data_IF_879668225884
#
_entry.id   IF_879668225884
#
_cell.length_a   1.000
_cell.length_b   1.000
_cell.length_c   1.000
_cell.angle_alpha   90.00
_cell.angle_beta   90.00
_cell.angle_gamma   90.00
#
_symmetry.space_group_name_H-M   'P 1'
#
loop_
_entity.id
_entity.type
_entity.pdbx_description
1 polymer ?
#
# COMPACT_ATOMS: atom_id res chain seq x y z
N UNK A 1 4.86 1.03 -5.44
CA UNK A 1 3.94 1.42 -5.09
C UNK A 1 3.77 1.98 -3.59
N UNK A 2 3.45 3.03 -2.72
CA UNK A 2 2.91 3.04 -1.52
C UNK A 2 1.80 2.18 -0.91
N UNK A 3 1.61 1.68 0.15
CA UNK A 3 0.60 1.16 0.74
C UNK A 3 0.33 1.70 2.04
N UNK A 4 -1.08 1.63 2.88
CA UNK A 4 -1.58 1.75 3.90
C UNK A 4 -2.63 1.28 4.53
N UNK A 5 -2.41 0.94 5.69
CA UNK A 5 -3.49 0.61 6.32
C UNK A 5 -3.94 1.77 7.70
N UNK A 6 -5.52 1.90 7.10
CA UNK A 6 -6.20 3.31 8.15
C UNK A 6 -7.30 2.69 8.40
N UNK A 7 -7.06 2.80 10.57
CA UNK A 7 -8.03 1.49 11.25
C UNK A 7 -8.69 2.83 11.85
N UNK A 8 -9.84 2.49 12.74
CA UNK A 8 -10.34 2.86 13.70
C UNK A 8 -10.42 1.72 14.92
N UNK A 9 -9.55 2.80 16.12
CA UNK A 9 -9.37 1.91 17.29
C UNK A 9 -11.18 1.72 18.08
N UNK A 10 -10.96 1.07 18.79
CA UNK A 10 -12.43 0.73 19.87
C UNK A 10 -12.06 1.78 21.08
N UNK A 11 -10.97 1.49 21.81
CA UNK A 11 -10.61 1.76 22.74
C UNK A 11 -9.32 2.57 22.60
N UNK A 12 -9.14 3.80 22.08
CA UNK A 12 -7.94 4.30 21.72
C UNK A 12 -6.66 4.56 23.18
N UNK A 13 -7.66 4.58 24.00
CA UNK A 13 -6.82 5.04 25.29
C UNK A 13 -5.77 3.70 26.22
N UNK A 14 -6.27 2.22 25.42
CA UNK A 14 -5.67 1.21 25.94
C UNK A 14 -4.51 0.80 24.13
N UNK A 15 -5.06 0.98 23.20
CA UNK A 15 -4.61 0.35 21.98
C UNK A 15 -3.57 1.01 21.56
N UNK A 16 -3.69 2.37 21.90
CA UNK A 16 -1.97 3.17 21.10
C UNK A 16 -1.21 2.99 21.64
N UNK A 17 -0.80 2.35 22.79
CA UNK A 17 0.29 2.15 23.65
C UNK A 17 0.69 0.42 23.25
N UNK A 18 -0.22 0.09 22.99
CA UNK A 18 -0.28 -1.86 22.74
C UNK A 18 0.19 -1.82 21.06
N UNK A 19 -0.49 -0.65 20.16
CA UNK A 19 0.21 -0.78 18.59
C UNK A 19 1.24 0.10 18.69
N UNK A 20 1.64 0.79 19.39
CA UNK A 20 2.93 1.65 19.59
C UNK A 20 4.16 0.77 19.69
N UNK A 21 4.18 -0.53 20.70
CA UNK A 21 5.13 -1.36 21.24
C UNK A 21 5.17 -2.40 19.91
N UNK A 22 3.56 -2.82 19.57
CA UNK A 22 4.13 -3.54 17.92
C UNK A 22 4.13 -3.31 16.92
N UNK A 23 4.37 -1.43 16.65
CA UNK A 23 5.41 -1.66 15.29
C UNK A 23 7.04 -1.86 16.07
N UNK A 24 6.79 -0.96 16.67
CA UNK A 24 8.61 -1.24 17.82
C UNK A 24 9.08 -2.27 17.26
N UNK A 25 8.11 -3.32 18.25
CA UNK A 25 8.74 -4.82 17.94
C UNK A 25 8.80 -5.76 16.58
N UNK A 26 7.90 -4.98 15.31
CA UNK A 26 7.88 -5.36 14.26
C UNK A 26 9.26 -4.88 13.53
N UNK A 27 9.68 -3.30 13.87
CA UNK A 27 10.71 -2.62 13.22
C UNK A 27 12.04 -3.96 13.71
N UNK A 28 12.15 -3.71 14.88
CA UNK A 28 12.98 -4.66 15.51
C UNK A 28 13.30 -5.97 14.80
N UNK A 29 12.03 -7.07 14.86
CA UNK A 29 11.68 -7.91 13.91
C UNK A 29 12.54 -8.13 12.63
N UNK A 30 12.22 -6.45 11.80
CA UNK A 30 12.50 -6.45 10.09
C UNK A 30 14.65 -5.88 10.34
N UNK A 31 14.71 -5.69 11.49
CA UNK A 31 16.09 -5.89 11.48
C UNK A 31 16.81 -6.66 11.51
N UNK A 32 16.57 -7.76 12.48
CA UNK A 32 16.97 -9.50 12.98
C UNK A 32 16.86 -9.89 11.42
N UNK A 33 15.96 -9.86 10.93
CA UNK A 33 15.89 -10.65 9.59
C UNK A 33 17.02 -10.01 8.59
N UNK A 34 16.71 -8.28 8.07
CA UNK A 34 17.54 -8.06 7.42
C UNK A 34 19.07 -8.05 7.82
N UNK A 35 19.42 -8.08 9.10
CA UNK A 35 20.92 -8.32 9.37
C UNK A 35 21.43 -9.71 8.93
N UNK A 36 20.35 -10.59 9.26
CA UNK A 36 20.75 -11.91 8.56
C UNK A 36 21.35 -11.94 7.44
N UNK A 37 20.36 -11.44 6.18
CA UNK A 37 20.52 -11.79 5.24
C UNK A 37 21.32 -10.02 4.36
N UNK A 38 22.08 -9.65 5.42
CA UNK A 38 22.78 -8.49 4.81
C UNK A 38 22.28 -7.06 4.35
N UNK A 39 21.21 -6.80 5.30
CA UNK A 39 20.17 -5.63 4.82
C UNK A 39 20.81 -4.63 5.78
N UNK A 40 20.64 -3.58 5.00
CA UNK A 40 20.44 -2.12 6.12
C UNK A 40 19.24 -2.12 7.11
N UNK A 41 20.06 -1.85 8.37
CA UNK A 41 18.88 -1.75 9.00
C UNK A 41 18.36 -0.27 9.45
N UNK A 42 16.98 -0.39 9.95
CA UNK A 42 16.21 0.36 10.03
C UNK A 42 16.13 1.17 11.48
N UNK A 43 16.29 2.38 11.30
CA UNK A 43 16.63 3.17 12.98
C UNK A 43 15.32 3.89 12.58
N UNK A 44 14.20 4.52 14.07
CA UNK A 44 13.29 5.06 13.98
C UNK A 44 13.22 6.44 14.65
N UNK A 45 12.42 7.38 13.94
CA UNK A 45 12.29 8.77 14.55
C UNK A 45 11.08 8.51 15.22
N UNK A 46 10.48 9.60 16.32
CA UNK A 46 9.46 10.15 16.77
C UNK A 46 8.76 11.55 16.72
N UNK A 47 8.11 11.47 15.70
CA UNK A 47 8.06 13.40 14.91
C UNK A 47 6.51 13.41 16.27
N UNK A 48 6.47 14.74 16.32
CA UNK A 48 5.02 15.63 16.50
C UNK A 48 4.67 16.85 15.89
N UNK A 49 3.76 16.62 15.34
CA UNK A 49 3.45 17.20 14.17
C UNK A 49 1.71 17.83 14.83
N UNK A 50 1.58 18.96 14.89
CA UNK A 50 0.37 19.45 15.49
C UNK A 50 -0.64 18.22 15.92
N UNK A 51 -0.08 18.60 17.02
CA UNK A 51 -0.40 17.19 18.61
C UNK A 51 -0.98 15.66 17.54
N UNK A 52 -0.18 15.52 16.55
CA UNK A 52 -0.03 14.22 16.39
C UNK A 52 0.98 13.27 16.48
N UNK A 53 1.09 12.54 17.01
CA UNK A 53 2.17 11.35 17.26
C UNK A 53 2.92 10.46 15.85
N UNK A 54 3.90 10.96 15.53
CA UNK A 54 4.45 10.01 14.08
C UNK A 54 5.62 9.13 13.96
N UNK A 55 5.68 7.84 14.31
CA UNK A 55 6.50 6.90 14.23
C UNK A 55 7.36 6.78 13.29
N UNK A 56 8.16 6.71 12.70
CA UNK A 56 8.77 6.31 11.72
C UNK A 56 10.31 5.88 11.34
N UNK A 57 10.71 5.06 10.45
CA UNK A 57 11.81 4.11 10.45
C UNK A 57 12.41 4.74 9.01
N UNK A 58 13.70 4.79 9.04
CA UNK A 58 14.46 4.82 8.21
C UNK A 58 15.41 3.81 7.87
N UNK A 59 16.29 3.58 6.54
CA UNK A 59 17.47 2.61 6.29
C UNK A 59 18.53 3.62 6.97
N UNK A 60 19.59 2.88 8.03
CA UNK A 60 20.66 3.51 7.97
C UNK A 60 21.63 3.81 7.35
N UNK A 61 22.28 4.73 6.71
CA UNK A 61 23.39 5.30 5.71
C UNK A 61 24.25 3.82 5.66
N UNK A 62 24.28 3.03 4.58
CA UNK A 62 25.10 1.90 5.03
C UNK A 62 25.91 1.72 3.91
N UNK A 63 27.05 1.01 3.33
CA UNK A 63 27.64 0.92 2.01
C UNK A 63 26.98 0.04 1.13
N UNK A 64 25.95 0.93 0.71
CA UNK A 64 24.91 -0.01 -0.45
C UNK A 64 25.76 -0.30 -1.30
N UNK A 65 26.16 -1.79 -2.06
CA UNK A 65 26.98 -2.53 -3.03
C UNK A 65 25.76 -1.55 -4.18
N UNK A 66 25.94 -0.91 -4.73
CA UNK A 66 24.88 -0.63 -5.93
C UNK A 66 25.43 -1.42 -7.01
N UNK A 67 24.28 -2.43 -6.69
CA UNK A 67 24.20 -3.64 -7.89
C UNK A 67 23.81 -2.77 -9.57
N UNK A 68 24.38 -1.94 -10.28
CA UNK A 68 23.79 -1.67 -11.65
C UNK A 68 22.35 -1.90 -11.74
N UNK A 69 21.50 -1.10 -12.45
CA UNK A 69 20.22 -2.09 -12.86
C UNK A 69 18.78 -2.62 -12.18
N UNK A 70 19.47 -2.18 -10.51
CA UNK A 70 18.44 -2.82 -9.56
C UNK A 70 18.10 -1.65 -8.42
N UNK A 71 16.91 -0.90 -8.70
CA UNK A 71 16.23 -0.05 -7.20
C UNK A 71 16.61 -1.24 -5.88
N UNK A 72 17.34 -0.15 -5.34
CA UNK A 72 17.75 -0.84 -3.43
C UNK A 72 16.22 -1.25 -3.16
N UNK A 73 16.27 -2.14 -1.95
CA UNK A 73 15.12 -2.62 -2.09
C UNK A 73 14.47 -1.91 -0.63
N UNK A 74 15.11 -1.09 -0.23
CA UNK A 74 14.77 0.25 0.73
C UNK A 74 14.44 1.54 0.08
N UNK A 75 14.36 1.23 -1.36
CA UNK A 75 13.84 2.68 -2.06
C UNK A 75 12.41 2.81 -2.01
N UNK A 76 11.78 3.86 -1.23
CA UNK A 76 10.89 4.51 -0.74
C UNK A 76 9.75 3.53 -0.04
N UNK A 77 10.67 3.13 1.10
CA UNK A 77 10.52 2.14 2.17
C UNK A 77 11.02 3.01 3.62
N UNK A 78 10.04 3.47 4.34
CA UNK A 78 9.96 4.22 5.63
C UNK A 78 8.69 3.86 6.21
N UNK A 79 8.87 2.79 6.84
CA UNK A 79 7.49 2.07 7.36
C UNK A 79 7.25 3.21 8.37
N UNK A 80 5.82 3.64 8.61
CA UNK A 80 5.75 4.64 9.47
C UNK A 80 4.20 4.51 10.20
N UNK A 81 3.68 4.47 11.57
CA UNK A 81 2.89 4.45 12.11
C UNK A 81 2.20 5.77 13.07
N UNK A 82 1.31 6.19 12.51
CA UNK A 82 0.34 7.58 12.97
C UNK A 82 -0.54 7.38 13.89
N UNK A 83 -0.72 8.62 15.43
CA UNK A 83 -1.83 8.14 16.20
C UNK A 83 -3.13 9.26 16.05
N UNK A 84 -3.89 9.48 15.97
CA UNK A 84 -5.21 10.47 16.13
C UNK A 84 -5.74 10.32 16.13
N UNK A 85 -6.24 10.97 17.85
CA UNK A 85 -7.60 10.20 18.56
C UNK A 85 -7.87 8.92 18.26
N UNK A 86 -8.36 8.29 17.99
CA UNK A 86 -9.09 6.60 17.26
C UNK A 86 -8.64 6.47 16.32
N UNK A 87 -8.04 7.47 15.46
CA UNK A 87 -7.17 6.78 14.25
C UNK A 87 -6.06 6.28 14.71
N UNK A 88 -5.92 4.98 13.49
CA UNK A 88 -4.18 4.75 13.43
C UNK A 88 -4.15 3.96 11.89
N UNK A 89 -3.05 4.80 11.42
CA UNK A 89 -2.30 4.65 10.26
C UNK A 89 -1.08 4.03 10.22
N UNK A 90 -0.95 3.11 9.37
CA UNK A 90 0.33 2.30 9.24
C UNK A 90 0.63 2.33 7.55
N UNK A 91 1.88 2.55 7.52
CA UNK A 91 2.01 3.19 6.31
C UNK A 91 3.54 2.33 5.75
N UNK A 92 3.69 2.25 4.30
CA UNK A 92 5.16 1.76 3.94
C UNK A 92 5.86 2.91 3.94
N UNK A 93 5.31 4.12 3.87
CA UNK A 93 6.02 5.76 3.94
C UNK A 93 5.29 6.98 4.65
N UNK A 94 6.43 7.45 4.84
CA UNK A 94 6.43 9.11 5.89
C UNK A 94 5.27 9.78 4.84
N UNK A 95 5.50 9.62 3.57
CA UNK A 95 4.83 11.07 2.71
C UNK A 95 3.29 10.64 2.86
N UNK A 96 2.85 8.95 2.44
CA UNK A 96 1.68 8.79 2.53
C UNK A 96 0.96 8.61 4.06
N UNK A 97 2.05 8.40 4.65
CA UNK A 97 1.52 8.98 6.62
C UNK A 97 0.80 10.45 6.37
N UNK A 98 1.45 11.22 6.03
CA UNK A 98 1.22 12.68 6.07
C UNK A 98 -0.16 12.60 5.44
N UNK A 99 -0.55 12.65 4.07
CA UNK A 99 -1.50 12.48 2.81
C UNK A 99 -2.93 12.02 4.01
N UNK A 100 -3.02 10.26 4.09
CA UNK A 100 -3.39 9.76 5.20
C UNK A 100 -4.41 10.98 6.08
N UNK A 101 -3.21 11.73 7.25
CA UNK A 101 -3.60 12.32 8.12
C UNK A 101 -4.15 13.93 7.77
N UNK A 102 -3.69 14.46 7.13
CA UNK A 102 -4.85 15.42 6.34
C UNK A 102 -5.51 14.97 5.46
N UNK A 103 -5.64 14.03 4.78
CA UNK A 103 -7.17 13.37 4.21
C UNK A 103 -8.67 13.51 5.06
N UNK A 104 -9.36 14.17 4.43
CA UNK A 104 -11.04 14.04 4.87
C UNK A 104 -11.32 12.37 4.85
N UNK A 105 -11.91 12.19 5.72
CA UNK A 105 -12.62 10.91 5.68
C UNK A 105 -13.17 10.19 4.12
N UNK A 106 -12.40 9.17 3.57
CA UNK A 106 -12.80 8.80 2.28
C UNK A 106 -14.05 8.07 3.10
N UNK A 107 -15.17 8.93 2.00
CA UNK A 107 -16.38 8.74 1.83
C UNK A 107 -16.94 7.11 2.33
N UNK A 108 -18.10 6.80 3.01
CA UNK A 108 -18.05 5.31 3.36
C UNK A 108 -18.39 4.80 1.88
N UNK A 109 -18.33 3.89 1.33
CA UNK A 109 -19.28 3.17 0.40
C UNK A 109 -20.64 3.15 0.80
N UNK A 110 -21.78 3.07 -0.10
CA UNK A 110 -22.88 3.00 0.18
C UNK A 110 -23.18 2.26 1.02
N UNK A 111 -23.83 1.57 2.35
CA UNK A 111 -23.98 -0.02 3.24
C UNK A 111 -25.47 0.34 2.55
N UNK A 112 -25.91 -1.15 2.11
CA UNK A 112 -27.64 -1.19 1.82
C UNK A 112 -28.21 -1.61 3.30
N UNK A 113 -29.29 -1.15 3.14
CA UNK A 113 -30.16 -0.65 4.31
C UNK A 113 -30.11 -1.83 5.17
N UNK A 114 -29.75 -1.87 6.27
CA UNK A 114 -29.96 -3.32 7.20
C UNK A 114 -28.28 -4.02 7.36
N UNK A 115 -27.41 -3.26 6.48
CA UNK A 115 -25.97 -3.76 6.56
C UNK A 115 -25.44 -3.25 7.31
N UNK A 116 -24.33 -3.29 8.29
CA UNK A 116 -22.72 -3.09 8.53
C UNK A 116 -21.76 -3.18 7.91
N UNK A 117 -21.53 -2.53 7.15
CA UNK A 117 -19.58 -2.14 6.25
C UNK A 117 -18.65 -2.69 7.00
N UNK A 118 -18.06 -3.85 6.53
CA UNK A 118 -16.71 -4.47 8.00
C UNK A 118 -15.40 -3.71 6.63
N UNK A 119 -15.41 -4.16 5.66
CA UNK A 119 -14.21 -4.16 4.86
C UNK A 119 -14.77 -3.26 3.60
N UNK A 120 -13.72 -2.46 2.99
CA UNK A 120 -13.89 -1.94 1.43
C UNK A 120 -12.20 -2.18 0.97
N UNK A 121 -12.47 -2.47 -0.21
CA UNK A 121 -11.14 -2.72 -0.76
C UNK A 121 -11.08 -1.85 -2.00
N UNK A 122 -10.60 -0.85 -2.43
CA UNK A 122 -10.90 -0.06 -3.93
C UNK A 122 -9.69 -0.17 -4.34
N UNK A 123 -9.62 -0.39 -5.82
CA UNK A 123 -8.58 -0.29 -6.71
C UNK A 123 -8.89 0.72 -7.57
N UNK A 124 -8.24 1.54 -7.70
CA UNK A 124 -8.04 2.70 -8.62
C UNK A 124 -7.50 2.40 -9.97
N UNK A 125 -7.82 2.35 -11.05
CA UNK A 125 -7.27 1.36 -12.03
C UNK A 125 -6.66 2.33 -13.30
N UNK A 126 -6.50 3.52 -13.15
CA UNK A 126 -6.08 4.56 -13.79
C UNK A 126 -4.91 4.75 -12.95
N UNK A 127 -4.38 4.60 -11.75
CA UNK A 127 -3.22 5.27 -10.91
C UNK A 127 -2.25 3.71 -11.59
N UNK A 128 -3.11 2.46 -11.60
CA UNK A 128 -2.41 1.26 -11.47
C UNK A 128 -1.77 0.88 -12.58
N UNK A 129 -2.66 1.70 -13.81
CA UNK A 129 -2.01 1.32 -15.12
C UNK A 129 -1.05 2.57 -15.39
N UNK A 130 -1.00 3.73 -14.74
CA UNK A 130 0.36 4.61 -15.09
C UNK A 130 1.43 3.92 -14.51
N UNK A 131 1.15 3.24 -13.37
CA UNK A 131 2.43 2.55 -12.60
C UNK A 131 2.68 1.51 -13.81
N UNK A 132 2.10 0.59 -14.38
CA UNK A 132 2.64 -0.06 -15.42
C UNK A 132 2.94 0.31 -16.45
N UNK A 133 3.09 1.28 -16.84
CA UNK A 133 3.39 1.97 -17.86
C UNK A 133 4.32 2.82 -17.41
N UNK A 134 5.48 3.17 -16.94
CA UNK A 134 6.33 3.67 -16.34
C UNK A 134 6.89 2.36 -15.95
N UNK A 135 6.97 1.52 -15.55
CA UNK A 135 7.72 -0.31 -15.73
C UNK A 135 7.49 -0.71 -16.81
N UNK A 136 6.96 -0.24 -17.99
CA UNK A 136 6.44 -1.00 -19.19
C UNK A 136 8.10 -1.52 -19.87
N UNK A 137 9.12 -1.39 -19.86
CA UNK A 137 10.01 -1.89 -20.09
C UNK A 137 10.79 -2.76 -19.38
N UNK A 138 10.70 -2.49 -17.88
CA UNK A 138 11.01 -3.68 -17.13
C UNK A 138 10.11 -5.15 -17.17
N UNK A 139 8.88 -4.78 -17.45
CA UNK A 139 8.31 -5.69 -17.80
C UNK A 139 8.19 -6.58 -18.89
N UNK A 140 8.43 -5.52 -19.94
CA UNK A 140 8.90 -6.71 -21.09
C UNK A 140 9.59 -7.38 -21.13
N UNK A 141 10.67 -6.50 -20.67
CA UNK A 141 12.32 -7.40 -20.12
C UNK A 141 12.46 -8.81 -19.05
N UNK A 142 11.29 -8.62 -18.16
CA UNK A 142 10.43 -9.90 -17.13
C UNK A 142 9.83 -10.51 -18.15
N UNK A 143 9.12 -10.55 -19.21
CA UNK A 143 8.35 -11.58 -20.07
C UNK A 143 9.30 -12.19 -20.71
N UNK A 144 10.40 -11.72 -21.25
CA UNK A 144 10.78 -12.13 -22.96
C UNK A 144 11.66 -13.13 -21.56
N UNK A 145 12.29 -13.21 -20.33
CA UNK A 145 12.39 -14.21 -19.41
C UNK A 145 12.00 -15.09 -19.06
N UNK A 146 10.58 -15.15 -18.77
CA UNK A 146 9.53 -15.80 -17.85
C UNK A 146 9.38 -16.96 -18.94
N UNK A 147 8.66 -16.17 -20.11
CA UNK A 147 8.04 -16.70 -21.24
C UNK A 147 8.72 -17.17 -22.20
N UNK A 148 10.32 -16.67 -22.66
CA UNK A 148 11.11 -17.19 -23.52
C UNK A 148 10.26 -16.40 -24.77
N UNK A 149 9.55 -15.19 -24.56
CA UNK A 149 9.03 -14.25 -26.00
C UNK A 149 10.56 -13.38 -27.02
N UNK A 150 9.81 -13.57 -27.76
CA UNK A 150 11.23 -11.98 -28.32
C UNK A 150 10.83 -10.98 -28.05
N UNK A 151 11.63 -9.91 -28.20
CA UNK A 151 11.27 -8.58 -27.82
C UNK A 151 9.69 -7.93 -28.41
N UNK A 152 9.77 -8.14 -29.38
CA UNK A 152 8.25 -7.61 -29.84
C UNK A 152 7.48 -8.25 -29.68
N UNK A 153 7.09 -9.80 -29.43
CA UNK A 153 5.97 -10.16 -28.75
C UNK A 153 5.79 -10.11 -27.32
N UNK A 154 6.51 -9.68 -26.54
CA UNK A 154 6.61 -9.54 -25.22
C UNK A 154 6.07 -7.82 -25.16
N UNK A 155 6.27 -7.17 -26.37
CA UNK A 155 6.09 -5.45 -26.22
C UNK A 155 4.12 -5.62 -26.54
N UNK A 156 4.10 -6.49 -27.19
CA UNK A 156 2.50 -6.20 -27.83
C UNK A 156 2.14 -7.07 -26.98
N UNK A 157 2.06 -8.05 -26.14
CA UNK A 157 1.41 -8.52 -24.87
C UNK A 157 1.38 -7.26 -23.89
N UNK A 158 2.47 -7.03 -23.12
CA UNK A 158 2.18 -5.65 -22.18
C UNK A 158 1.55 -4.64 -22.69
N UNK A 159 1.34 -4.55 -24.28
CA UNK A 159 0.66 -3.03 -24.73
C UNK A 159 -0.71 -3.43 -24.63
N UNK A 160 -1.01 -4.86 -24.98
CA UNK A 160 -2.44 -5.24 -24.79
C UNK A 160 -3.13 -5.31 -23.60
N UNK A 161 -2.09 -6.13 -22.40
CA UNK A 161 -2.85 -6.06 -21.03
C UNK A 161 -3.12 -4.71 -20.79
N UNK A 162 -2.32 -3.68 -20.54
CA UNK A 162 -1.95 -1.86 -20.50
C UNK A 162 -3.76 -1.62 -21.49
N UNK A 163 -3.95 -2.23 -22.31
CA UNK A 163 -5.17 -1.51 -23.29
C UNK A 163 -6.52 -2.17 -22.40
N UNK A 164 -6.45 -3.99 -21.99
CA UNK A 164 -7.54 -4.18 -21.46
C UNK A 164 -7.77 -3.63 -19.81
N UNK A 165 -6.45 -3.16 -19.27
CA UNK A 165 -6.51 -2.05 -18.13
C UNK A 165 -7.12 -1.12 -18.18
N UNK A 166 -6.87 -0.45 -19.25
CA UNK A 166 -7.29 0.61 -19.11
C UNK A 166 -9.01 0.81 -19.88
N UNK A 167 -9.56 0.10 -20.16
CA UNK A 167 -11.06 -0.52 -20.21
C UNK A 167 -11.92 0.11 -18.61
N UNK A 168 -10.75 0.10 -17.69
CA UNK A 168 -11.78 0.07 -16.10
C UNK A 168 -11.43 1.15 -15.92
N UNK A 169 -12.18 1.96 -15.09
CA UNK A 169 -12.10 3.26 -14.13
C UNK A 169 -11.16 2.37 -12.77
N UNK A 170 -12.17 1.43 -12.23
CA UNK A 170 -11.95 0.58 -11.10
C UNK A 170 -12.85 -0.26 -10.24
N UNK A 171 -12.16 -0.54 -9.10
CA UNK A 171 -13.26 -1.64 -8.81
C UNK A 171 -12.94 -1.86 -7.52
N UNK A 172 -14.04 -2.47 -6.98
CA UNK A 172 -14.56 -2.19 -5.13
C UNK A 172 -15.05 -3.66 -5.04
N UNK A 173 -14.50 -4.08 -4.02
CA UNK A 173 -14.74 -5.04 -2.87
C UNK A 173 -15.27 -4.80 -1.85
N UNK A 174 -16.40 -5.20 -1.40
CA UNK A 174 -17.01 -4.84 0.07
C UNK A 174 -17.63 -6.30 1.02
N UNK A 175 -17.18 -5.96 1.80
CA UNK A 175 -17.49 -7.11 3.06
C UNK A 175 -18.64 -6.47 3.98
N UNK A 176 -19.89 -6.92 3.69
CA UNK A 176 -20.93 -6.34 4.69
C UNK A 176 -21.47 -7.50 5.93
N UNK A 177 -21.40 -7.35 6.52
CA UNK A 177 -22.12 -8.10 7.98
C UNK A 177 -24.03 -7.83 8.16
N UNK A 178 -24.26 -8.56 8.13
CA UNK A 178 -25.66 -8.76 8.41
C UNK A 178 -26.00 -9.41 9.64
N UNK A 179 -27.12 -9.65 10.02
CA UNK A 179 -27.69 -10.25 11.19
C UNK A 179 -27.43 -11.84 11.24
N UNK A 180 -27.35 -12.65 10.44
CA UNK A 180 -27.24 -13.99 10.28
C UNK A 180 -26.12 -14.24 8.80
N UNK A 181 -25.42 -13.63 7.86
CA UNK A 181 -24.64 -13.92 7.24
C UNK A 181 -23.44 -12.53 7.13
N UNK A 182 -22.37 -12.73 6.18
CA UNK A 182 -21.51 -11.86 5.88
C UNK A 182 -21.51 -12.16 3.83
N UNK A 183 -21.80 -10.49 3.58
CA UNK A 183 -22.15 -10.38 2.02
C UNK A 183 -21.06 -10.11 1.52
N UNK A 184 -20.56 -10.77 0.52
CA UNK A 184 -19.32 -10.13 -0.38
C UNK A 184 -20.01 -9.45 -1.44
N UNK A 185 -19.61 -8.10 -1.39
CA UNK A 185 -20.10 -7.37 -3.03
C UNK A 185 -18.58 -7.21 -3.74
N UNK A 186 -19.12 -7.51 -5.35
CA UNK A 186 -17.57 -6.77 -5.81
C UNK A 186 -18.66 -5.66 -7.29
N UNK A 187 -17.94 -4.96 -7.36
CA UNK A 187 -18.30 -3.64 -8.55
C UNK A 187 -17.22 -3.21 -9.72
N UNK A 188 -17.36 -3.32 -10.50
CA UNK A 188 -16.39 -2.90 -11.87
C UNK A 188 -16.91 -1.94 -12.08
N UNK A 189 -16.13 -0.56 -12.66
CA UNK A 189 -16.34 0.24 -13.21
C UNK A 189 -15.44 0.66 -14.50
N UNK A 190 -16.49 0.34 -16.00
CA UNK A 190 -15.86 0.75 -17.00
C UNK A 190 -15.86 2.14 -17.21
N UNK A 191 -14.69 1.69 -18.13
CA UNK A 191 -14.88 3.67 -19.31
C UNK A 191 -16.63 3.67 -20.14
N UNK A 192 -16.92 5.04 -20.14
CA UNK A 192 -17.93 5.13 -21.02
C UNK A 192 -17.71 4.52 -22.69
N UNK A 193 -18.57 3.67 -22.84
CA UNK A 193 -17.80 3.90 -24.56
C UNK A 193 -18.11 5.32 -25.54
N UNK A 194 -17.48 5.67 -25.83
CA UNK A 194 -17.83 6.79 -26.73
C UNK A 194 -18.32 6.60 -28.13
#
# INVERSE_FOLDING_TARGET
>A
PAFALDLRMKKPEVTTAEMRRTFLSMVGFVNVIGAMNGQPQLDFDILKEDGKIIITSNYLPGEQTKKPGKAPINYNFSPTATFQGDRFVLSSTLGLARELLTAREIPRADVPAGGKLNTTMRLHVPTLKQILTDNQQQLVAQNMLEEGHSKEEAEKEIETILELIGLVRGMTVALIQRSERLELRGAVLLKPSE
#
